data_IF_279584956132
#
_entry.id   IF_279584956132
#
_cell.length_a   1.000
_cell.length_b   1.000
_cell.length_c   1.000
_cell.angle_alpha   90.00
_cell.angle_beta   90.00
_cell.angle_gamma   90.00
#
_symmetry.space_group_name_H-M   'P 1'
#
loop_
_entity.id
_entity.type
_entity.pdbx_description
1 polymer ?
#
# COMPACT_ATOMS: atom_id res chain seq x y z
N UNK A 1 -16.81 26.76 -0.63
CA UNK A 1 -16.72 26.68 1.06
C UNK A 1 -17.15 25.15 1.31
N UNK A 2 -16.23 24.41 1.97
CA UNK A 2 -16.35 22.68 2.89
C UNK A 2 -17.68 23.26 4.10
N UNK A 3 -18.97 22.85 4.33
CA UNK A 3 -19.49 23.22 5.19
C UNK A 3 -19.23 21.39 5.71
N UNK A 4 -19.28 21.15 6.97
CA UNK A 4 -18.99 20.38 8.03
C UNK A 4 -20.94 19.88 8.50
N UNK A 5 -21.10 18.77 8.74
CA UNK A 5 -22.45 18.52 9.24
C UNK A 5 -22.42 18.27 10.94
N UNK A 6 -23.20 18.61 11.71
CA UNK A 6 -23.55 18.28 13.11
C UNK A 6 -22.48 17.18 13.96
N UNK A 7 -22.42 16.02 12.91
CA UNK A 7 -21.61 15.28 13.37
C UNK A 7 -19.86 15.44 13.37
N UNK A 8 -19.32 16.57 12.68
CA UNK A 8 -17.95 16.43 12.06
C UNK A 8 -17.67 15.71 11.11
N UNK A 9 -16.84 15.72 10.63
CA UNK A 9 -16.33 15.36 9.31
C UNK A 9 -14.51 15.41 9.25
N UNK A 10 -14.27 14.11 8.80
CA UNK A 10 -12.89 13.97 8.45
C UNK A 10 -12.42 13.95 6.96
N UNK A 11 -11.21 14.54 6.70
CA UNK A 11 -11.02 14.89 5.37
C UNK A 11 -9.76 14.90 5.38
N UNK A 12 -9.37 14.11 3.93
CA UNK A 12 -8.00 14.41 3.40
C UNK A 12 -7.52 14.94 2.26
N UNK A 13 -6.58 16.05 2.75
CA UNK A 13 -6.26 16.84 1.56
C UNK A 13 -4.81 16.87 1.34
N UNK A 14 -4.74 16.29 -0.42
CA UNK A 14 -3.24 15.77 -0.90
C UNK A 14 -3.27 16.43 -2.00
N UNK A 15 -1.90 16.90 -1.84
CA UNK A 15 -1.77 17.70 -3.03
C UNK A 15 -0.34 17.51 -3.30
N UNK A 16 0.33 17.93 -4.90
CA UNK A 16 1.56 17.13 -5.08
C UNK A 16 1.59 18.24 -6.28
N UNK A 17 2.84 18.32 -7.17
CA UNK A 17 3.13 18.88 -8.33
C UNK A 17 3.44 18.11 -9.63
N UNK A 18 2.58 17.81 -10.66
CA UNK A 18 2.64 16.96 -11.75
C UNK A 18 4.31 16.20 -11.70
N UNK A 19 3.86 15.49 -11.57
CA UNK A 19 5.64 14.60 -12.04
C UNK A 19 5.85 14.65 -13.74
N UNK A 20 4.75 14.77 -14.33
CA UNK A 20 4.78 15.06 -15.91
C UNK A 20 5.35 13.97 -16.95
N UNK A 21 5.79 12.60 -16.53
CA UNK A 21 6.09 11.45 -17.26
C UNK A 21 4.75 10.56 -17.68
N UNK A 22 5.02 9.77 -18.28
CA UNK A 22 4.02 8.74 -19.18
C UNK A 22 4.00 8.09 -17.98
N UNK A 23 2.41 7.65 -17.67
CA UNK A 23 2.21 6.41 -16.88
C UNK A 23 1.38 5.40 -17.33
N UNK A 24 1.88 4.20 -17.25
CA UNK A 24 1.46 2.95 -17.79
C UNK A 24 1.43 2.01 -16.51
N UNK A 25 0.17 1.29 -15.90
CA UNK A 25 -0.60 0.64 -14.89
C UNK A 25 -1.15 -0.67 -15.15
N UNK A 26 -0.36 -1.77 -14.83
CA UNK A 26 -1.23 -3.66 -14.76
C UNK A 26 -0.62 -3.86 -13.46
N UNK A 27 -2.10 -4.17 -12.79
CA UNK A 27 -2.20 -4.80 -11.57
C UNK A 27 -1.33 -3.72 -10.49
N UNK A 28 -0.16 -4.72 -9.84
CA UNK A 28 -0.42 -3.81 -8.59
C UNK A 28 1.12 -3.11 -9.11
N UNK A 29 1.48 -2.89 -10.48
CA UNK A 29 2.70 -1.94 -10.94
C UNK A 29 2.49 -1.16 -11.69
N UNK A 30 3.24 0.65 -11.24
CA UNK A 30 2.89 1.53 -12.23
C UNK A 30 4.51 2.07 -12.48
N UNK A 31 4.68 2.22 -13.68
CA UNK A 31 5.68 2.59 -14.15
C UNK A 31 5.35 3.76 -15.62
N UNK A 32 6.44 4.19 -16.31
CA UNK A 32 6.38 4.94 -17.44
C UNK A 32 5.85 3.69 -18.67
N UNK A 33 6.26 3.37 -19.18
CA UNK A 33 6.10 2.01 -20.55
C UNK A 33 5.62 0.65 -20.06
N UNK A 34 5.38 -0.11 -21.42
CA UNK A 34 4.88 -1.67 -21.45
C UNK A 34 5.75 -2.56 -20.71
N UNK A 35 7.04 -2.17 -21.59
CA UNK A 35 8.33 -2.98 -21.52
C UNK A 35 8.82 -2.46 -20.15
N UNK A 36 8.48 -1.89 -19.29
CA UNK A 36 8.66 -1.60 -18.02
C UNK A 36 7.88 -2.31 -17.10
N UNK A 37 6.69 -2.68 -17.63
CA UNK A 37 5.77 -3.58 -16.62
C UNK A 37 5.65 -4.91 -17.33
N UNK A 38 6.52 -5.29 -18.10
CA UNK A 38 6.48 -7.16 -18.45
C UNK A 38 8.16 -7.16 -17.53
N UNK A 39 9.13 -6.42 -17.28
CA UNK A 39 9.84 -6.32 -16.72
C UNK A 39 9.78 -6.66 -15.53
N UNK A 40 8.79 -5.58 -14.83
CA UNK A 40 8.67 -6.03 -13.30
C UNK A 40 7.75 -6.89 -13.38
N UNK A 41 6.76 -7.53 -14.34
CA UNK A 41 6.32 -8.84 -13.84
C UNK A 41 7.02 -9.83 -13.86
N UNK A 42 8.50 -10.13 -14.56
CA UNK A 42 9.23 -11.16 -14.51
C UNK A 42 10.26 -10.95 -13.69
N UNK A 43 10.42 -10.23 -12.92
CA UNK A 43 11.26 -9.53 -11.81
C UNK A 43 10.39 -10.50 -10.71
N UNK A 44 9.16 -10.13 -10.32
CA UNK A 44 8.48 -10.23 -9.56
C UNK A 44 7.98 -11.95 -9.92
N UNK A 45 7.96 -12.54 -10.93
CA UNK A 45 8.20 -13.99 -10.62
C UNK A 45 9.07 -15.24 -10.59
N UNK A 46 10.31 -14.05 -10.65
CA UNK A 46 11.47 -14.55 -10.34
C UNK A 46 11.68 -14.95 -9.23
N UNK A 47 11.44 -13.99 -8.27
CA UNK A 47 11.92 -13.66 -6.88
C UNK A 47 10.96 -13.42 -6.25
N UNK A 48 9.49 -12.82 -6.58
CA UNK A 48 8.40 -12.37 -6.04
C UNK A 48 9.20 -11.09 -4.74
N UNK A 49 10.23 -10.25 -5.52
CA UNK A 49 11.06 -9.25 -4.97
C UNK A 49 11.92 -9.50 -3.68
N UNK A 50 12.12 -10.75 -3.87
CA UNK A 50 13.47 -11.07 -2.62
C UNK A 50 13.17 -12.85 -2.31
N UNK A 51 13.32 -13.11 -0.95
CA UNK A 51 13.02 -13.67 -0.64
C UNK A 51 11.53 -13.73 0.70
N UNK A 52 10.09 -14.03 -0.05
CA UNK A 52 9.23 -13.82 0.31
C UNK A 52 9.23 -14.66 1.74
N UNK A 53 9.14 -14.08 2.61
CA UNK A 53 9.44 -14.91 4.31
C UNK A 53 8.25 -15.72 4.52
N UNK A 54 6.72 -15.16 3.99
CA UNK A 54 5.75 -15.52 4.31
C UNK A 54 5.37 -17.09 3.81
N UNK A 55 4.76 -17.78 4.22
CA UNK A 55 4.36 -19.36 3.67
C UNK A 55 2.74 -18.76 2.56
N UNK A 56 2.27 -18.00 2.59
CA UNK A 56 1.05 -17.20 1.56
C UNK A 56 1.75 -16.37 0.70
N UNK A 57 1.25 -16.45 -0.70
CA UNK A 57 0.78 -15.46 -1.44
C UNK A 57 -0.08 -13.84 -0.82
N UNK A 58 -0.79 -14.35 -0.04
CA UNK A 58 -1.45 -13.13 0.59
C UNK A 58 -1.81 -13.37 2.10
N UNK A 59 -0.21 -13.09 2.63
CA UNK A 59 -0.35 -13.17 4.46
C UNK A 59 -1.32 -12.07 5.05
N UNK A 60 -2.18 -12.35 5.40
CA UNK A 60 -3.43 -11.76 6.10
C UNK A 60 -3.03 -12.32 7.73
N UNK A 61 -3.35 -11.29 8.34
CA UNK A 61 -3.68 -11.29 9.53
C UNK A 61 -4.32 -12.29 10.69
N UNK A 62 -4.71 -13.39 9.64
CA UNK A 62 -5.57 -14.15 10.48
C UNK A 62 -7.53 -13.61 10.59
N UNK A 63 -8.02 -14.78 11.27
CA UNK A 63 -9.18 -14.21 11.27
C UNK A 63 -9.36 -13.59 12.85
N UNK A 64 -8.62 -13.65 13.61
CA UNK A 64 -8.43 -12.41 14.82
C UNK A 64 -8.42 -11.13 14.65
N UNK A 65 -9.04 -10.09 14.99
CA UNK A 65 -8.78 -9.28 14.69
C UNK A 65 -8.14 -8.78 15.56
N UNK A 66 -6.73 -9.16 15.83
CA UNK A 66 -5.60 -8.21 16.51
C UNK A 66 -5.16 -7.54 15.40
N UNK A 67 -6.31 -5.93 15.33
CA UNK A 67 -5.19 -4.76 14.63
C UNK A 67 -4.49 -4.38 15.58
N UNK A 68 -3.38 -4.53 14.98
CA UNK A 68 -2.08 -3.64 15.79
C UNK A 68 -1.00 -2.59 15.44
N UNK A 69 -0.75 -1.73 16.10
CA UNK A 69 0.59 -1.22 15.20
C UNK A 69 2.16 -1.29 15.70
N UNK A 70 3.10 -1.49 14.99
CA UNK A 70 4.32 -1.64 15.68
C UNK A 70 5.62 -0.45 15.23
N UNK A 71 5.71 0.70 16.14
CA UNK A 71 6.06 1.92 15.97
C UNK A 71 7.98 1.33 15.59
N UNK A 72 8.31 2.71 14.83
CA UNK A 72 9.89 2.41 14.60
C UNK A 72 10.60 1.77 15.79
N UNK A 73 10.42 2.27 17.38
CA UNK A 73 10.82 2.01 18.40
C UNK A 73 10.88 -0.28 18.41
N UNK A 74 10.10 -0.53 18.12
CA UNK A 74 9.85 -1.61 18.35
C UNK A 74 8.28 -1.89 19.34
N UNK A 75 8.19 -0.78 19.31
CA UNK A 75 6.83 -0.84 20.58
C UNK A 75 5.29 -1.68 19.98
N UNK A 76 5.19 -2.56 20.38
CA UNK A 76 3.58 -2.86 19.57
C UNK A 76 2.22 -2.30 20.34
N UNK A 77 1.46 -1.39 19.77
CA UNK A 77 0.05 -1.12 19.96
C UNK A 77 -0.83 -1.67 20.09
N UNK A 78 -1.84 -2.39 20.47
CA UNK A 78 -2.89 -2.66 20.36
C UNK A 78 -4.49 -2.10 20.73
N UNK A 79 -5.58 -2.09 19.66
CA UNK A 79 -6.68 -1.01 19.99
C UNK A 79 -7.11 -1.33 21.64
N UNK A 80 -7.71 -0.51 22.42
CA UNK A 80 -8.10 -0.79 23.75
C UNK A 80 -9.59 -0.85 23.33
N UNK A 81 -9.94 -1.86 23.39
CA UNK A 81 -11.37 -2.33 23.50
C UNK A 81 -12.25 -1.46 24.11
#
# INVERSE_FOLDING_TARGET
ELVGGPEGSELLLLQGRPIGEPVAHHGPFVMNTREELEQAYADYRRTRFGTWPWGDDAPVHGREPRRFAVHADGRREEPKV
#
